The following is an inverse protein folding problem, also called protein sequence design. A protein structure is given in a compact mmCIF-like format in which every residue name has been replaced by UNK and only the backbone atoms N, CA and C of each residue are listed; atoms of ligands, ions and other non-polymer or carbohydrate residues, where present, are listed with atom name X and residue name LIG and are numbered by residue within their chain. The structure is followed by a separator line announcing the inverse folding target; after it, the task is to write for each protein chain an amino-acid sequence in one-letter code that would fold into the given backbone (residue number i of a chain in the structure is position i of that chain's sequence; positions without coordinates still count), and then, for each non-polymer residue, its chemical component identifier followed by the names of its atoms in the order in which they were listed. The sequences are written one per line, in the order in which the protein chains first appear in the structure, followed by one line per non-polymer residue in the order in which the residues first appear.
data_IF_870549712416
#
_entry.id   IF_870549712416
#
_cell.length_a   1.000
_cell.length_b   1.000
_cell.length_c   1.000
_cell.angle_alpha   90.00
_cell.angle_beta   90.00
_cell.angle_gamma   90.00
#
_symmetry.space_group_name_H-M   'P 1'
#
loop_
_entity.id
_entity.type
_entity.pdbx_description
1 polymer ?
#
# COMPACT_ATOMS: atom_id res chain seq x y z
N UNK A 1 11.51 17.40 25.50
CA UNK A 1 11.70 17.05 24.00
C UNK A 1 10.94 16.52 23.59
N UNK A 2 10.11 15.46 24.22
CA UNK A 2 9.36 14.81 22.98
C UNK A 2 8.07 15.87 22.92
N UNK A 3 7.65 16.47 23.41
CA UNK A 3 6.37 17.38 23.76
C UNK A 3 6.56 18.56 22.62
N UNK A 4 7.75 18.80 22.32
CA UNK A 4 8.73 19.50 21.49
C UNK A 4 8.49 19.53 20.31
N UNK A 5 8.94 17.79 19.73
CA UNK A 5 9.16 17.47 18.69
C UNK A 5 7.26 17.13 18.19
N UNK A 6 6.65 16.66 18.95
CA UNK A 6 5.15 16.55 18.77
C UNK A 6 4.44 17.98 18.37
N UNK A 7 5.00 19.31 19.03
CA UNK A 7 4.52 20.77 18.45
C UNK A 7 4.90 20.30 16.88
N UNK A 8 6.10 20.08 16.54
CA UNK A 8 7.09 20.35 15.33
C UNK A 8 6.09 19.16 14.16
N UNK A 9 5.80 18.01 15.12
CA UNK A 9 5.00 17.27 14.02
C UNK A 9 3.45 17.89 13.64
N UNK A 10 2.86 18.50 14.66
CA UNK A 10 1.42 19.05 14.53
C UNK A 10 1.89 19.66 13.79
N UNK A 11 2.62 20.73 14.05
CA UNK A 11 2.43 22.19 12.56
C UNK A 11 2.70 21.47 11.34
N UNK A 12 3.73 20.40 11.09
CA UNK A 12 4.09 19.64 9.77
C UNK A 12 2.43 18.84 9.23
N UNK A 13 2.01 18.46 10.18
CA UNK A 13 0.89 17.53 9.68
C UNK A 13 -0.58 19.13 9.46
N UNK A 14 -0.79 19.61 10.40
CA UNK A 14 -1.43 21.10 9.65
C UNK A 14 -1.13 21.59 8.69
N UNK A 15 0.50 21.85 8.23
CA UNK A 15 0.89 22.40 7.17
C UNK A 15 0.36 21.22 5.86
N UNK A 16 0.60 20.37 5.98
CA UNK A 16 0.53 19.23 4.89
C UNK A 16 -0.87 19.28 4.63
N UNK A 17 -1.82 18.97 5.83
CA UNK A 17 -4.02 18.91 5.49
C UNK A 17 -3.77 20.22 5.09
N UNK A 18 -3.21 21.49 5.38
CA UNK A 18 -3.65 22.69 4.53
C UNK A 18 -3.33 22.37 2.71
N UNK A 19 -1.98 21.93 2.53
CA UNK A 19 -1.49 21.61 1.59
C UNK A 19 -2.89 20.69 1.07
N UNK A 20 -3.22 20.03 1.36
CA UNK A 20 -3.81 19.01 0.82
C UNK A 20 -5.55 19.78 0.40
N UNK A 21 -5.83 20.47 1.15
CA UNK A 21 -7.35 21.24 1.20
C UNK A 21 -7.27 21.81 -0.12
N UNK A 22 -5.69 22.77 -0.26
CA UNK A 22 -5.58 23.16 -1.57
C UNK A 22 -5.24 21.96 -2.84
N UNK A 23 -5.76 21.20 -2.58
CA UNK A 23 -5.72 19.90 -2.98
C UNK A 23 -4.35 19.26 -4.33
N UNK A 24 -3.06 19.93 -3.04
CA UNK A 24 -1.62 19.52 -3.38
C UNK A 24 -1.34 17.77 -3.36
N UNK A 25 -1.39 16.97 -3.60
CA UNK A 25 -1.41 15.33 -3.11
C UNK A 25 -0.20 14.73 -3.09
N UNK A 26 0.93 15.40 -3.00
CA UNK A 26 2.64 15.10 -2.83
C UNK A 26 2.33 15.33 -1.10
N UNK A 27 1.94 16.02 -0.99
CA UNK A 27 1.96 16.14 0.77
C UNK A 27 0.79 15.04 1.28
N UNK A 28 0.42 13.93 1.16
CA UNK A 28 0.01 12.94 1.69
C UNK A 28 1.38 12.41 2.25
N UNK A 29 2.58 11.79 2.09
CA UNK A 29 3.50 11.31 2.52
C UNK A 29 3.59 12.02 3.96
N UNK A 30 3.92 13.53 3.69
CA UNK A 30 4.02 14.02 5.39
C UNK A 30 2.79 13.80 6.02
N UNK A 31 1.70 14.12 5.94
CA UNK A 31 0.38 14.16 6.20
C UNK A 31 0.31 12.62 7.08
N UNK A 32 0.44 11.55 6.29
CA UNK A 32 0.42 10.06 7.15
C UNK A 32 1.25 9.77 8.29
N UNK A 33 2.53 9.90 7.87
CA UNK A 33 3.66 9.59 8.88
C UNK A 33 3.47 10.68 9.81
N UNK A 34 3.01 11.41 10.02
CA UNK A 34 3.17 12.31 11.23
C UNK A 34 1.68 12.32 12.10
N UNK A 35 0.97 12.44 11.44
CA UNK A 35 -0.63 11.45 12.08
C UNK A 35 -0.27 10.53 12.36
N UNK A 36 0.03 9.19 11.73
CA UNK A 36 0.43 8.00 12.75
C UNK A 36 1.02 8.47 14.26
N UNK A 37 2.17 9.06 13.50
CA UNK A 37 3.28 9.14 15.29
C UNK A 37 2.36 9.84 16.16
N UNK A 38 2.03 10.82 15.66
CA UNK A 38 1.27 11.92 16.79
C UNK A 38 -0.22 10.87 17.15
N UNK A 39 -0.55 10.18 16.51
CA UNK A 39 -1.80 9.25 16.91
C UNK A 39 -1.29 7.91 18.14
N UNK A 40 -0.10 7.67 17.72
CA UNK A 40 0.22 6.34 18.42
C UNK A 40 0.75 6.97 20.19
N UNK A 41 1.72 8.21 19.74
CA UNK A 41 1.63 8.88 21.19
C UNK A 41 0.78 8.97 21.84
N UNK A 42 0.03 10.12 21.41
CA UNK A 42 -1.31 10.48 22.10
C UNK A 42 -2.17 9.13 23.31
N UNK A 43 -2.24 7.80 21.66
CA UNK A 43 -2.90 6.47 22.42
C UNK A 43 -1.67 5.94 23.27
N UNK A 44 -0.65 5.89 23.52
CA UNK A 44 0.13 5.02 24.25
C UNK A 44 0.01 5.97 25.97
N UNK A 45 0.12 7.38 25.74
CA UNK A 45 0.56 7.97 27.16
C UNK A 45 -0.30 8.44 27.57
N UNK A 46 -1.79 8.10 27.41
CA UNK A 46 -3.08 8.87 27.18
C UNK A 46 -4.30 7.93 27.64
N UNK A 47 -4.07 6.68 26.40
CA UNK A 47 -5.28 5.96 26.42
C UNK A 47 -5.36 4.40 27.05
N UNK A 48 -3.99 4.03 26.93
CA UNK A 48 -3.62 2.39 26.78
C UNK A 48 -3.67 2.13 25.87
N UNK A 49 -4.40 2.30 24.84
CA UNK A 49 -5.56 1.03 23.69
C UNK A 49 -4.35 0.85 22.91
N UNK A 50 -3.60 2.04 22.36
CA UNK A 50 -2.03 1.94 21.62
C UNK A 50 -0.74 0.66 22.36
N UNK A 51 -1.16 0.48 23.40
CA UNK A 51 -0.13 -0.69 24.05
C UNK A 51 -0.79 -2.45 24.11
N UNK A 52 -1.93 -2.34 23.84
CA UNK A 52 -2.12 -3.73 23.39
C UNK A 52 -2.12 -4.15 22.42
N UNK A 53 -1.16 -4.18 21.61
CA UNK A 53 -0.50 -4.91 20.70
C UNK A 53 -0.33 -6.64 20.34
N UNK A 54 -0.48 -7.43 19.58
CA UNK A 54 0.00 -9.03 20.19
C UNK A 54 1.07 -9.09 20.00
N UNK A 55 2.45 -7.98 20.16
CA UNK A 55 3.54 -8.79 20.09
C UNK A 55 4.36 -8.20 21.46
N UNK A 56 4.47 -9.29 21.90
CA UNK A 56 5.53 -8.46 23.55
C UNK A 56 6.82 -7.67 23.12
N UNK A 57 6.60 -6.52 22.36
CA UNK A 57 7.78 -5.14 22.76
C UNK A 57 8.05 -5.12 23.80
N UNK A 58 8.64 -5.90 24.34
CA UNK A 58 9.20 -5.44 26.39
C UNK A 58 9.73 -4.26 25.82
N UNK A 59 9.42 -2.96 26.25
CA UNK A 59 9.86 -1.22 26.98
C UNK A 59 9.51 -0.54 25.92
N UNK A 60 8.33 0.07 25.93
CA UNK A 60 7.83 1.42 25.63
C UNK A 60 8.96 2.45 26.03
N UNK A 61 9.96 3.91 25.73
CA UNK A 61 10.98 3.78 26.33
C UNK A 61 10.60 5.37 25.88
N UNK A 62 10.37 6.66 26.11
CA UNK A 62 10.53 7.98 26.11
C UNK A 62 11.67 8.26 24.89
N UNK A 63 12.85 7.52 25.04
CA UNK A 63 13.91 7.47 24.06
C UNK A 63 13.81 7.12 23.09
N UNK A 64 13.03 5.77 23.02
CA UNK A 64 13.18 5.18 21.94
C UNK A 64 11.65 6.01 21.13
N UNK A 65 10.35 6.19 21.26
CA UNK A 65 9.70 6.96 20.89
C UNK A 65 10.59 8.26 20.41
N UNK A 66 11.57 9.24 20.93
CA UNK A 66 11.91 10.57 20.49
C UNK A 66 12.87 10.13 19.01
N UNK A 67 13.39 9.14 18.90
CA UNK A 67 14.40 8.48 17.58
C UNK A 67 13.65 8.12 16.84
N UNK A 68 12.35 7.01 16.60
CA UNK A 68 11.24 7.17 15.63
C UNK A 68 10.51 8.35 15.19
N UNK A 69 10.67 9.67 16.24
CA UNK A 69 9.65 10.81 16.04
C UNK A 69 11.22 11.38 15.35
N UNK A 70 12.23 11.82 15.76
CA UNK A 70 13.26 12.57 14.65
C UNK A 70 13.58 11.80 13.22
N UNK A 71 13.92 10.12 12.86
CA UNK A 71 13.73 9.54 12.14
C UNK A 71 12.06 10.05 11.02
N UNK A 72 11.40 10.13 11.48
CA UNK A 72 9.76 10.48 10.46
C UNK A 72 10.11 12.23 10.66
N UNK A 73 10.35 12.90 11.42
CA UNK A 73 10.47 14.04 11.00
C UNK A 73 11.85 14.28 9.99
N UNK A 74 12.97 13.56 9.74
CA UNK A 74 13.52 13.89 8.76
C UNK A 74 13.35 13.05 7.89
N UNK A 75 12.58 12.26 7.59
CA UNK A 75 12.14 11.56 6.59
C UNK A 75 11.17 12.60 5.90
N UNK A 76 10.10 12.97 6.36
CA UNK A 76 9.09 14.18 5.75
C UNK A 76 9.60 14.95 5.36
N UNK A 77 10.78 15.60 6.29
CA UNK A 77 12.07 17.18 5.87
C UNK A 77 12.66 17.07 4.13
N UNK A 78 13.26 15.68 4.30
CA UNK A 78 13.95 15.82 3.19
C UNK A 78 12.99 14.96 2.12
N UNK A 79 11.71 14.36 1.96
CA UNK A 79 10.98 14.11 0.89
C UNK A 79 10.48 15.85 0.53
N UNK A 80 10.21 16.66 1.49
CA UNK A 80 9.19 17.68 1.38
C UNK A 80 10.77 18.98 0.16
N UNK A 81 12.13 18.82 1.03
CA UNK A 81 13.22 19.14 -0.06
C UNK A 81 13.13 18.56 -1.61
N UNK A 82 13.12 17.48 -1.78
CA UNK A 82 13.19 16.54 -3.06
C UNK A 82 11.96 17.10 -3.37
N UNK A 83 10.43 17.28 -2.83
CA UNK A 83 9.25 17.55 -3.93
C UNK A 83 10.34 19.05 -4.51
N UNK A 84 10.13 20.07 -3.66
CA UNK A 84 10.51 21.47 -3.59
C UNK A 84 11.65 21.84 -4.61
N UNK A 85 12.59 20.74 -4.80
CA UNK A 85 13.77 20.42 -6.20
C UNK A 85 13.48 20.07 -7.27
N UNK A 86 11.77 19.74 -7.40
CA UNK A 86 11.61 19.59 -8.98
C UNK A 86 11.12 21.20 -9.46
N UNK A 87 11.20 22.12 -8.68
CA UNK A 87 11.30 23.28 -9.52
C UNK A 87 9.52 23.51 -10.31
N UNK A 88 8.88 22.97 -9.82
CA UNK A 88 7.46 22.87 -10.44
C UNK A 88 6.20 22.80 -9.68
N UNK A 89 5.02 24.30 -10.11
CA UNK A 89 4.61 25.11 -9.19
C UNK A 89 3.42 23.87 -8.83
N UNK A 90 2.69 23.45 -7.85
CA UNK A 90 1.72 22.71 -7.32
C UNK A 90 0.92 22.52 -8.01
N UNK A 91 0.53 20.99 -7.97
CA UNK A 91 -0.13 20.23 -8.80
C UNK A 91 -1.63 20.17 -8.02
N UNK A 92 -2.59 20.98 -8.88
CA UNK A 92 -3.45 21.19 -8.42
C UNK A 92 -5.06 20.26 -9.23
N UNK A 93 -5.23 19.82 -8.24
CA UNK A 93 -6.90 18.81 -8.42
C UNK A 93 -7.88 19.26 -9.27
N UNK A 94 -7.69 20.39 -10.60
CA UNK A 94 -8.91 21.21 -11.40
C UNK A 94 -8.79 20.68 -12.77
N UNK A 95 -9.92 20.21 -13.20
CA UNK A 95 -9.87 19.41 -14.72
C UNK A 95 -9.09 18.47 -15.07
N UNK A 96 -8.43 17.34 -14.61
CA UNK A 96 -8.30 15.95 -15.16
C UNK A 96 -9.58 15.91 -16.19
N UNK A 97 -9.26 16.04 -17.68
CA UNK A 97 -10.57 15.42 -18.46
C UNK A 97 -10.72 14.17 -17.80
N UNK A 98 -11.17 13.46 -17.42
CA UNK A 98 -11.21 12.23 -17.37
C UNK A 98 -11.97 11.37 -17.99
N UNK A 99 -12.35 11.97 -18.97
CA UNK A 99 -12.75 10.93 -19.81
C UNK A 99 -11.67 10.09 -21.11
N UNK A 100 -11.85 8.83 -20.17
CA UNK A 100 -11.00 7.28 -20.63
C UNK A 100 -12.02 6.60 -21.41
N UNK A 101 -12.21 6.78 -22.38
CA UNK A 101 -13.03 5.47 -23.06
C UNK A 101 -12.26 4.52 -23.48
N UNK A 102 -12.38 3.67 -22.85
CA UNK A 102 -12.05 2.08 -22.60
C UNK A 102 -13.56 1.63 -23.73
N UNK A 103 -13.03 0.66 -24.85
CA UNK A 103 -13.72 0.36 -25.51
C UNK A 103 -13.94 -1.24 -24.69
N UNK A 104 -15.43 -1.00 -24.65
CA UNK A 104 -16.61 -1.98 -23.79
C UNK A 104 -15.96 -3.51 -23.66
N UNK A 105 -15.88 -3.91 -25.17
CA UNK A 105 -15.33 -5.47 -25.65
C UNK A 105 -13.98 -5.55 -24.57
N UNK A 106 -12.80 -4.67 -24.94
CA UNK A 106 -11.36 -4.66 -24.59
C UNK A 106 -11.69 -5.14 -22.60
N UNK A 107 -12.35 -4.37 -22.45
CA UNK A 107 -12.39 -4.86 -20.72
C UNK A 107 -12.88 -6.00 -20.61
N UNK A 108 -13.84 -6.28 -21.38
CA UNK A 108 -14.52 -7.87 -21.44
C UNK A 108 -13.81 -8.50 -21.31
N UNK A 109 -13.17 -8.76 -22.31
CA UNK A 109 -12.03 -10.25 -22.97
C UNK A 109 -10.85 -9.83 -22.43
N UNK A 110 -10.20 -8.76 -21.74
CA UNK A 110 -9.29 -8.91 -20.62
C UNK A 110 -9.91 -9.34 -19.29
N UNK A 111 -10.79 -8.91 -18.87
CA UNK A 111 -11.37 -9.36 -17.12
C UNK A 111 -12.09 -11.11 -17.39
N UNK A 112 -12.46 -11.42 -18.81
CA UNK A 112 -12.72 -12.72 -19.04
C UNK A 112 -11.20 -13.55 -19.24
N UNK A 113 -10.38 -13.28 -19.66
CA UNK A 113 -8.74 -13.76 -19.78
C UNK A 113 -8.12 -14.27 -18.33
N UNK A 114 -8.82 -12.84 -17.29
CA UNK A 114 -8.12 -12.98 -16.19
C UNK A 114 -8.81 -13.96 -15.42
N UNK A 115 -10.39 -14.47 -15.36
CA UNK A 115 -11.02 -15.50 -14.99
C UNK A 115 -10.54 -16.53 -15.34
N UNK A 116 -10.76 -16.77 -16.77
CA UNK A 116 -9.91 -17.62 -17.49
C UNK A 116 -8.31 -18.49 -17.07
N UNK A 117 -7.24 -17.14 -16.56
CA UNK A 117 -6.28 -18.03 -16.51
C UNK A 117 -6.21 -17.97 -14.90
N UNK A 118 -7.39 -17.76 -14.07
CA UNK A 118 -7.25 -17.99 -12.82
C UNK A 118 -7.72 -19.52 -12.46
N UNK A 119 -9.22 -20.31 -13.44
CA UNK A 119 -9.24 -21.32 -13.22
C UNK A 119 -8.00 -22.10 -13.79
N UNK A 120 -7.11 -22.11 -14.58
CA UNK A 120 -6.14 -22.78 -15.12
C UNK A 120 -5.26 -22.50 -14.18
N UNK A 121 -4.48 -21.72 -13.25
CA UNK A 121 -3.80 -21.53 -12.36
C UNK A 121 -3.88 -21.84 -10.78
N UNK A 122 -4.98 -22.63 -10.78
CA UNK A 122 -5.51 -22.83 -9.48
C UNK A 122 -6.21 -24.31 -9.82
N UNK A 123 -5.57 -25.53 -8.63
CA UNK A 123 -6.86 -26.34 -8.67
C UNK A 123 -8.12 -25.95 -7.82
N UNK A 124 -9.12 -26.30 -8.69
CA UNK A 124 -10.50 -25.78 -7.87
C UNK A 124 -10.93 -25.98 -6.66
N UNK A 125 -10.80 -27.50 -6.45
CA UNK A 125 -10.63 -27.64 -4.92
C UNK A 125 -9.87 -27.49 -3.71
N UNK A 126 -8.55 -27.22 -4.43
CA UNK A 126 -7.27 -25.88 -3.32
C UNK A 126 -8.30 -24.43 -3.19
N UNK A 127 -8.75 -23.83 -4.09
CA UNK A 127 -9.75 -22.95 -3.96
C UNK A 127 -10.90 -22.32 -2.68
N UNK A 128 -11.51 -24.30 -3.04
CA UNK A 128 -12.64 -23.93 -1.82
C UNK A 128 -12.07 -24.38 -0.66
N UNK A 129 -11.19 -25.54 -0.27
CA UNK A 129 -10.71 -26.04 0.59
C UNK A 129 -9.32 -26.24 0.59
N UNK A 130 -8.69 -25.71 1.49
CA UNK A 130 -7.24 -26.17 2.33
C UNK A 130 -7.03 -26.09 3.78
N UNK A 131 -5.91 -26.41 3.97
CA UNK A 131 -5.36 -27.15 5.36
C UNK A 131 -4.37 -26.33 5.48
N UNK A 132 -4.01 -25.86 4.73
CA UNK A 132 -2.13 -24.73 4.88
C UNK A 132 -1.85 -23.52 3.83
N UNK A 133 -1.42 -22.58 4.06
CA UNK A 133 -0.94 -21.99 2.62
C UNK A 133 -0.36 -22.73 1.81
N UNK A 134 -1.15 -22.20 0.45
CA UNK A 134 -0.35 -22.77 -0.66
C UNK A 134 0.91 -23.65 -0.71
N UNK A 135 0.76 -25.01 -1.00
CA UNK A 135 3.13 -25.20 -0.27
C UNK A 135 3.19 -25.91 -2.10
N UNK A 136 2.18 -25.59 -3.06
CA UNK A 136 2.44 -26.40 -4.14
C UNK A 136 1.94 -25.42 -5.34
N UNK A 137 2.72 -24.05 -5.79
CA UNK A 137 1.90 -23.60 -6.81
C UNK A 137 2.73 -24.67 -7.88
N UNK A 138 1.60 -25.48 -8.56
CA UNK A 138 1.51 -26.02 -9.49
C UNK A 138 2.16 -25.37 -10.46
N UNK A 139 1.19 -24.28 -11.25
CA UNK A 139 1.82 -23.45 -12.52
C UNK A 139 1.90 -22.00 -11.85
N UNK A 140 3.01 -21.75 -11.51
CA UNK A 140 3.41 -20.66 -10.63
C UNK A 140 3.38 -19.33 -11.55
N UNK A 141 3.80 -20.00 -13.58
CA UNK A 141 3.77 -18.50 -14.41
C UNK A 141 2.07 -18.43 -14.52
N UNK A 142 0.84 -19.12 -14.25
CA UNK A 142 -0.15 -18.62 -14.54
C UNK A 142 -0.49 -18.39 -13.47
N UNK A 143 -0.02 -18.32 -12.09
CA UNK A 143 0.03 -17.66 -10.70
C UNK A 143 0.45 -15.95 -10.71
N UNK A 144 1.55 -15.84 -11.37
CA UNK A 144 2.39 -14.80 -11.69
C UNK A 144 1.50 -13.52 -12.73
N UNK A 145 0.72 -14.55 -14.20
CA UNK A 145 -0.04 -13.71 -14.50
C UNK A 145 -1.19 -13.36 -14.00
N UNK A 146 -2.01 -14.12 -13.23
CA UNK A 146 -3.13 -14.40 -12.43
C UNK A 146 -2.99 -12.67 -11.39
N UNK A 147 -1.88 -12.73 -10.55
CA UNK A 147 -1.46 -11.69 -9.97
C UNK A 147 -1.20 -10.27 -10.61
N UNK A 148 -0.98 -10.38 -11.56
CA UNK A 148 -0.81 -9.14 -12.47
C UNK A 148 -2.45 -8.65 -13.25
N UNK A 149 -2.88 -9.53 -13.57
CA UNK A 149 -3.96 -9.39 -14.57
C UNK A 149 -5.23 -9.14 -13.34
N UNK A 150 -5.12 -9.78 -12.23
CA UNK A 150 -6.11 -9.30 -11.45
C UNK A 150 -6.56 -7.58 -11.18
N UNK A 151 -5.42 -7.08 -10.62
CA UNK A 151 -5.87 -5.87 -10.11
C UNK A 151 -6.10 -5.00 -11.81
N UNK A 152 -5.52 -5.25 -13.14
CA UNK A 152 -5.65 -4.69 -14.25
C UNK A 152 -7.24 -4.56 -14.59
N UNK A 153 -8.06 -6.26 -13.98
CA UNK A 153 -9.23 -6.62 -14.68
C UNK A 153 -10.31 -5.76 -13.86
N UNK A 154 -9.65 -5.91 -11.98
CA UNK A 154 -10.68 -4.91 -11.42
C UNK A 154 -10.74 -3.40 -11.64
N UNK A 155 -9.66 -2.76 -12.16
CA UNK A 155 -9.68 -1.43 -12.66
C UNK A 155 -10.78 -1.19 -13.37
N UNK A 156 -10.89 -2.31 -14.97
CA UNK A 156 -11.47 -2.59 -15.84
C UNK A 156 -12.95 -2.84 -15.33
N UNK A 157 -13.28 -3.49 -14.90
CA UNK A 157 -14.50 -3.79 -14.22
C UNK A 157 -15.29 -2.72 -14.08
N UNK A 158 -14.47 -1.24 -13.51
CA UNK A 158 -15.07 -0.20 -12.85
C UNK A 158 -15.85 0.89 -14.27
N UNK A 159 -15.63 0.23 -15.69
CA UNK A 159 -15.74 1.18 -16.70
C UNK A 159 -16.99 0.29 -17.18
N UNK A 160 -17.63 -1.24 -16.39
CA UNK A 160 -18.97 -1.54 -17.09
C UNK A 160 -20.01 -0.99 -16.91
N UNK A 161 -20.53 -0.83 -17.48
CA UNK A 161 -22.02 0.01 -17.71
C UNK A 161 -23.15 -0.21 -17.03
N UNK A 162 -23.45 -2.14 -17.17
CA UNK A 162 -24.58 -2.34 -16.70
C UNK A 162 -23.92 -2.86 -15.28
N UNK A 163 -24.59 -2.63 -14.08
CA UNK A 163 -24.42 -2.65 -12.27
C UNK A 163 -24.38 -4.05 -12.30
N UNK A 164 -24.88 -5.30 -12.97
CA UNK A 164 -25.06 -6.39 -12.46
C UNK A 164 -23.50 -7.19 -12.77
N UNK A 165 -23.55 -6.99 -14.58
CA UNK A 165 -22.14 -7.60 -14.64
C UNK A 165 -20.94 -6.70 -14.06
N UNK A 166 -21.05 -5.70 -13.80
CA UNK A 166 -19.76 -4.99 -13.18
C UNK A 166 -19.43 -6.11 -11.54
N UNK A 167 -20.23 -6.00 -11.09
CA UNK A 167 -20.14 -6.56 -9.82
C UNK A 167 -20.53 -7.98 -9.59
N UNK A 168 -20.55 -8.91 -10.80
CA UNK A 168 -20.32 -10.69 -11.06
C UNK A 168 -18.82 -10.49 -11.11
N UNK A 169 -18.69 -9.96 -12.13
CA UNK A 169 -17.02 -9.90 -12.93
C UNK A 169 -15.81 -9.64 -11.31
N UNK A 170 -16.54 -8.17 -10.77
CA UNK A 170 -15.59 -8.05 -9.36
C UNK A 170 -15.49 -9.08 -8.75
N UNK A 171 -16.57 -9.79 -8.30
CA UNK A 171 -16.77 -10.92 -6.94
C UNK A 171 -15.96 -11.97 -7.91
N UNK A 172 -16.21 -12.74 -9.06
CA UNK A 172 -15.42 -13.48 -9.40
C UNK A 172 -13.89 -13.40 -9.30
N UNK A 173 -13.47 -12.03 -9.49
CA UNK A 173 -11.96 -11.94 -9.50
C UNK A 173 -11.60 -11.76 -8.12
N UNK A 174 -12.62 -11.49 -7.19
CA UNK A 174 -12.07 -11.13 -5.73
C UNK A 174 -12.21 -12.41 -5.03
N UNK A 175 -12.98 -13.70 -5.46
CA UNK A 175 -13.38 -14.77 -4.80
C UNK A 175 -11.87 -15.63 -4.91
N UNK A 176 -10.78 -15.54 -6.02
CA UNK A 176 -9.20 -16.20 -5.97
C UNK A 176 -8.43 -15.93 -4.91
N UNK A 177 -8.42 -14.22 -4.93
CA UNK A 177 -7.38 -13.86 -3.62
C UNK A 177 -8.23 -13.89 -2.86
N UNK A 178 -9.60 -13.87 -2.33
CA UNK A 178 -10.13 -14.02 -1.34
C UNK A 178 -9.86 -15.79 -0.68
N UNK A 179 -10.04 -16.33 -1.37
CA UNK A 179 -9.52 -17.94 -1.08
C UNK A 179 -8.25 -17.91 -0.44
N UNK A 180 -7.35 -17.17 -1.17
CA UNK A 180 -5.85 -17.44 -1.25
C UNK A 180 -5.57 -16.50 0.03
N UNK A 181 -6.38 -16.09 0.59
CA UNK A 181 -5.77 -15.09 2.12
C UNK A 181 -5.18 -13.98 1.66
N UNK A 182 -5.06 -13.44 0.58
CA UNK A 182 -4.42 -12.72 -0.35
C UNK A 182 -4.19 -10.99 0.04
N UNK A 183 -3.31 -10.52 0.23
CA UNK A 183 -3.37 -8.93 0.62
C UNK A 183 -3.57 -8.37 -0.70
N UNK A 184 -3.68 -9.21 -2.04
CA UNK A 184 -4.20 -8.96 -3.43
C UNK A 184 -5.45 -8.05 -3.49
N UNK A 185 -6.31 -8.32 -2.66
CA UNK A 185 -7.89 -7.81 -2.86
C UNK A 185 -7.98 -6.74 -2.31
N UNK A 186 -7.00 -6.46 -1.32
CA UNK A 186 -7.02 -5.08 -0.87
C UNK A 186 -6.33 -3.72 -2.26
N UNK A 187 -5.50 -4.29 -2.89
CA UNK A 187 -5.16 -4.07 -4.41
C UNK A 187 -6.28 -3.87 -5.44
N UNK A 188 -7.02 -5.34 -5.80
CA UNK A 188 -7.88 -5.09 -6.68
C UNK A 188 -8.91 -4.57 -5.79
N UNK A 189 -9.60 -4.32 -4.78
CA UNK A 189 -10.61 -3.21 -4.24
C UNK A 189 -9.96 -2.09 -4.66
N UNK A 190 -9.07 -1.43 -4.30
CA UNK A 190 -8.68 -0.05 -4.57
C UNK A 190 -8.28 0.14 -6.17
N UNK A 191 -7.84 -0.88 -7.11
CA UNK A 191 -8.05 -0.26 -8.57
C UNK A 191 -9.22 -0.18 -8.93
N UNK A 192 -10.24 -1.35 -8.53
CA UNK A 192 -12.04 -1.29 -9.15
C UNK A 192 -12.52 -0.05 -8.65
N UNK A 193 -11.83 0.65 -7.21
CA UNK A 193 -12.24 2.02 -7.30
C UNK A 193 -11.82 3.08 -8.18
N UNK A 194 -10.75 2.66 -8.32
CA UNK A 194 -9.95 3.83 -9.34
C UNK A 194 -10.85 3.87 -10.87
N UNK A 195 -11.33 2.53 -11.19
CA UNK A 195 -11.81 2.91 -12.14
C UNK A 195 -13.12 3.00 -12.31
N UNK A 196 -13.88 3.18 -11.44
CA UNK A 196 -15.63 3.74 -11.15
C UNK A 196 -15.12 4.89 -11.31
N UNK A 197 -14.40 5.37 -10.66
CA UNK A 197 -14.35 6.85 -9.83
C UNK A 197 -14.00 7.63 -11.37
N UNK A 198 -13.06 7.23 -12.43
CA UNK A 198 -12.87 7.46 -13.44
C UNK A 198 -14.54 7.41 -14.49
N UNK A 199 -15.07 6.47 -14.12
CA UNK A 199 -16.30 6.42 -15.08
C UNK A 199 -17.03 7.17 -14.72
N UNK A 200 -17.67 7.34 -13.58
CA UNK A 200 -19.16 7.60 -13.18
C UNK A 200 -18.55 8.75 -12.22
N UNK A 201 -18.03 9.56 -11.43
CA UNK A 201 -17.70 10.69 -11.22
C UNK A 201 -18.32 10.84 -9.61
N UNK A 202 -18.83 9.71 -9.62
CA UNK A 202 -19.61 9.65 -8.02
C UNK A 202 -19.09 10.50 -6.49
N UNK A 203 -19.94 10.98 -6.13
CA UNK A 203 -19.71 11.97 -4.83
C UNK A 203 -18.83 11.45 -3.45
N UNK A 204 -18.53 12.14 -2.58
CA UNK A 204 -17.83 11.65 -1.58
C UNK A 204 -18.05 10.81 -0.96
N UNK A 205 -19.90 10.17 -0.43
CA UNK A 205 -20.17 8.77 0.12
C UNK A 205 -19.92 7.92 -0.27
N UNK A 206 -19.95 7.53 -1.64
CA UNK A 206 -18.94 6.38 -2.22
C UNK A 206 -17.88 5.87 -2.24
N UNK A 207 -17.19 7.16 -1.97
CA UNK A 207 -16.08 6.75 -1.44
C UNK A 207 -15.39 6.47 -0.34
N UNK A 208 -16.27 7.37 0.94
CA UNK A 208 -16.28 6.82 2.05
C UNK A 208 -16.35 5.41 2.16
N UNK A 209 -17.82 4.54 1.92
CA UNK A 209 -17.81 3.16 2.15
C UNK A 209 -17.05 2.27 1.43
N UNK A 210 -16.37 2.73 0.25
CA UNK A 210 -15.23 2.13 -0.36
C UNK A 210 -13.79 1.86 0.45
N UNK A 211 -13.74 3.33 0.90
CA UNK A 211 -12.45 3.50 1.88
C UNK A 211 -12.94 2.36 3.22
N UNK A 212 -13.91 2.61 3.49
CA UNK A 212 -14.10 1.78 4.74
C UNK A 212 -13.87 0.05 4.74
N UNK A 213 -14.58 -0.64 3.57
CA UNK A 213 -14.24 -1.91 2.69
C UNK A 213 -12.84 -1.91 2.82
N UNK A 214 -11.94 -0.94 2.07
CA UNK A 214 -10.30 -1.37 1.86
C UNK A 214 -9.79 -1.64 3.06
N UNK A 215 -9.99 -0.60 4.28
CA UNK A 215 -9.27 -0.60 5.77
C UNK A 215 -10.15 -1.72 6.37
N UNK A 216 -11.36 -2.15 6.07
CA UNK A 216 -12.06 -3.43 6.66
C UNK A 216 -11.33 -4.73 6.14
N UNK A 217 -11.31 -5.23 4.72
CA UNK A 217 -10.51 -5.73 4.36
C UNK A 217 -9.02 -6.31 3.99
N UNK A 218 -8.24 -4.91 4.64
CA UNK A 218 -6.92 -4.53 4.99
C UNK A 218 -6.83 -5.17 6.32
N UNK A 219 -7.72 -5.58 6.98
CA UNK A 219 -7.83 -5.81 8.46
C UNK A 219 -8.35 -7.35 8.83
N UNK A 220 -9.07 -7.85 7.79
CA UNK A 220 -9.38 -9.36 7.73
C UNK A 220 -8.22 -10.37 7.50
N UNK A 221 -7.66 -9.87 6.73
CA UNK A 221 -6.25 -11.37 6.90
C UNK A 221 -5.70 -11.13 7.68
N UNK A 222 -5.78 -10.27 8.79
CA UNK A 222 -4.98 -10.60 9.89
C UNK A 222 -5.77 -11.55 11.16
N UNK A 223 -7.22 -11.64 10.67
CA UNK A 223 -8.09 -12.65 11.61
C UNK A 223 -8.10 -13.69 11.05
N UNK A 224 -8.25 -14.01 9.70
CA UNK A 224 -7.86 -15.10 8.72
C UNK A 224 -6.78 -15.92 8.83
N UNK A 225 -5.37 -15.42 9.56
CA UNK A 225 -4.49 -15.76 9.18
C UNK A 225 -4.07 -17.15 10.41
N UNK A 226 -4.63 -16.72 11.65
CA UNK A 226 -4.64 -17.59 12.84
C UNK A 226 -5.37 -18.82 12.56
N UNK A 227 -6.48 -19.16 11.41
CA UNK A 227 -7.47 -20.27 11.00
C UNK A 227 -6.76 -21.65 11.01
N UNK A 228 -6.35 -22.96 11.09
CA UNK A 228 -6.11 -23.75 10.94
C UNK A 228 -7.02 -24.28 8.87
N UNK A 229 -7.92 -23.75 8.80
CA UNK A 229 -8.55 -24.00 7.54
C UNK A 229 -8.86 -22.77 6.76
N UNK A 230 -8.61 -22.61 5.97
CA UNK A 230 -8.82 -21.29 4.96
C UNK A 230 -8.94 -22.10 3.20
N UNK A 231 -9.37 -21.47 2.06
CA UNK A 231 -9.83 -21.31 1.34
C UNK A 231 -12.03 -20.68 1.11
N UNK A 232 -12.26 -20.59 -0.05
CA UNK A 232 -13.19 -20.14 0.14
C UNK A 232 -14.64 -19.78 0.59
N UNK A 233 -14.94 -21.05 0.96
CA UNK A 233 -15.84 -21.46 1.58
C UNK A 233 -15.65 -21.80 2.80
N UNK A 234 -14.55 -22.27 3.43
CA UNK A 234 -14.18 -21.68 5.22
C UNK A 234 -13.95 -20.23 5.49
N UNK A 235 -13.29 -19.78 4.51
CA UNK A 235 -13.45 -18.41 4.72
C UNK A 235 -14.76 -17.88 4.87
N UNK A 236 -15.87 -18.18 4.61
CA UNK A 236 -17.15 -17.40 4.39
C UNK A 236 -17.51 -18.27 5.31
N UNK A 237 -17.62 -19.29 5.43
CA UNK A 237 -18.29 -20.04 6.76
C UNK A 237 -17.68 -18.92 8.14
N UNK A 238 -16.63 -18.63 8.20
CA UNK A 238 -15.46 -17.99 9.21
C UNK A 238 -16.15 -16.44 8.93
N UNK A 239 -16.82 -15.89 7.92
CA UNK A 239 -17.21 -14.73 8.11
C UNK A 239 -18.35 -14.40 9.42
N UNK A 240 -18.93 -15.30 9.99
CA UNK A 240 -19.53 -14.71 10.74
C UNK A 240 -18.86 -14.55 12.36
N UNK A 241 -17.81 -15.29 12.01
CA UNK A 241 -16.95 -14.54 13.08
C UNK A 241 -16.17 -13.28 12.52
N UNK A 242 -16.27 -12.81 11.87
CA UNK A 242 -15.89 -11.23 11.58
C UNK A 242 -17.49 -11.25 11.12
N UNK A 243 -18.52 -10.65 11.80
CA UNK A 243 -19.61 -10.27 11.55
C UNK A 243 -20.45 -10.08 13.23
N UNK A 244 -19.45 -10.83 13.91
CA UNK A 244 -19.77 -10.70 15.39
C UNK A 244 -18.02 -9.83 16.01
N UNK A 245 -17.48 -8.93 14.96
CA UNK A 245 -16.94 -8.24 15.53
C UNK A 245 -17.51 -7.17 16.53
N UNK A 246 -17.21 -7.39 17.46
CA UNK A 246 -17.69 -6.14 18.40
C UNK A 246 -16.90 -4.70 18.11
N UNK A 247 -17.25 -3.67 18.46
CA UNK A 247 -17.21 -2.15 17.89
C UNK A 247 -15.01 -2.62 18.54
N UNK A 248 -14.68 -3.10 19.53
CA UNK A 248 -13.56 -3.28 20.46
C UNK A 248 -12.18 -4.31 19.28
N UNK A 249 -12.91 -5.00 18.97
CA UNK A 249 -12.12 -5.57 17.54
C UNK A 249 -11.80 -4.75 16.45
N UNK A 250 -12.78 -3.98 15.83
CA UNK A 250 -12.49 -3.09 14.69
C UNK A 250 -11.74 -1.91 15.27
N UNK A 251 -11.58 -1.16 16.24
CA UNK A 251 -10.93 -0.28 16.79
C UNK A 251 -9.59 -1.02 17.27
N UNK A 252 -9.46 -1.97 17.55
CA UNK A 252 -8.01 -2.89 17.96
C UNK A 252 -7.30 -2.97 16.73
N UNK A 253 -8.27 -3.21 15.51
CA UNK A 253 -7.62 -3.66 14.40
C UNK A 253 -7.13 -2.28 13.43
N UNK A 254 -7.84 -0.68 13.96
CA UNK A 254 -7.49 -0.09 12.98
C UNK A 254 -5.90 1.05 14.56
N UNK A 255 -5.79 0.68 15.63
CA UNK A 255 -5.42 0.49 16.08
C UNK A 255 -3.83 0.29 15.87
N UNK A 256 -4.30 -0.88 15.32
CA UNK A 256 -2.96 -2.32 15.27
C UNK A 256 -2.06 -1.79 13.83
N UNK A 257 -2.93 -1.57 12.56
CA UNK A 257 -2.63 -1.11 11.56
C UNK A 257 -1.54 0.32 11.82
N UNK A 258 -2.73 1.19 12.72
CA UNK A 258 -1.74 2.78 12.76
C UNK A 258 -0.99 2.69 14.09
N UNK A 259 -0.74 2.17 15.20
CA UNK A 259 0.24 1.89 16.56
C UNK A 259 1.43 1.24 16.08
N UNK A 260 1.39 -0.24 15.69
CA UNK A 260 1.90 -1.19 15.48
C UNK A 260 3.25 -0.53 14.62
N UNK A 261 2.86 0.01 13.70
CA UNK A 261 4.01 0.52 12.50
C UNK A 261 5.11 1.68 13.39
N UNK A 262 4.87 2.01 14.89
CA UNK A 262 5.51 3.11 15.68
C UNK A 262 5.96 2.18 16.51
N UNK A 263 5.57 1.53 17.31
CA UNK A 263 6.27 0.15 17.90
C UNK A 263 7.06 -0.42 17.17
N UNK A 264 6.73 -1.15 16.38
CA UNK A 264 7.61 -1.93 15.34
C UNK A 264 9.05 -0.98 15.00
N UNK A 265 8.78 0.06 14.77
CA UNK A 265 10.09 1.02 14.15
C UNK A 265 11.00 1.49 15.56
N UNK A 266 10.18 1.55 16.53
CA UNK A 266 11.05 1.17 18.37
C UNK A 266 12.32 1.00 18.38
N UNK A 267 11.10 -0.89 18.19
CA UNK A 267 11.57 -1.70 18.53
C UNK A 267 12.94 -2.18 17.49
N UNK A 268 12.90 -1.82 16.12
CA UNK A 268 13.68 -1.98 15.00
C UNK A 268 15.03 -1.12 15.20
N UNK A 269 14.71 0.07 15.96
CA UNK A 269 15.65 0.75 16.02
C UNK A 269 16.82 0.72 17.16
N UNK A 270 16.27 -0.61 18.46
CA UNK A 270 17.46 -0.94 19.35
C UNK A 270 17.97 -2.13 18.95
N UNK A 271 17.15 -3.11 17.98
CA UNK A 271 18.31 -4.12 17.20
C UNK A 271 18.81 -3.76 16.77
N UNK A 272 20.04 -3.96 16.74
CA UNK A 272 21.53 -4.17 16.12
C UNK A 272 21.89 -4.93 15.13
N UNK A 273 20.78 -4.71 14.34
CA UNK A 273 20.84 -5.96 12.73
C UNK A 273 21.57 -5.37 11.52
N UNK A 274 22.59 -5.58 11.34
CA UNK A 274 23.16 -4.54 10.46
C UNK A 274 23.03 -5.17 8.93
N UNK A 275 21.90 -4.57 7.85
CA UNK A 275 21.28 -4.93 7.10
C UNK A 275 21.70 -4.67 5.46
N UNK A 276 23.05 -4.47 4.63
CA UNK A 276 23.56 -3.89 3.44
C UNK A 276 22.91 -4.77 2.69
N UNK A 277 23.27 -5.90 3.16
CA UNK A 277 22.84 -7.09 1.70
C UNK A 277 21.32 -7.01 2.30
N UNK A 278 20.64 -6.93 2.71
CA UNK A 278 18.93 -6.88 3.03
C UNK A 278 18.72 -5.08 1.84
N UNK A 279 19.38 -4.35 2.47
CA UNK A 279 18.85 -2.91 1.51
C UNK A 279 19.13 -2.89 0.32
N UNK A 280 20.10 -3.28 -0.06
CA UNK A 280 20.41 -3.63 -1.20
C UNK A 280 19.43 -4.34 -2.22
N UNK A 281 19.05 -6.17 -1.75
CA UNK A 281 18.44 -6.50 -2.05
C UNK A 281 16.51 -5.90 -2.07
N UNK A 282 16.62 -5.05 -1.41
CA UNK A 282 15.18 -4.55 -1.23
C UNK A 282 14.97 -3.75 -2.35
N UNK A 283 15.93 -2.50 -2.61
CA UNK A 283 16.05 -1.88 -3.37
C UNK A 283 16.58 -2.44 -5.09
N UNK A 284 16.34 -3.47 -5.36
CA UNK A 284 16.51 -4.44 -6.11
C UNK A 284 15.15 -4.93 -7.37
N UNK A 285 15.52 -3.84 -8.64
CA UNK A 285 14.01 -4.30 -8.97
C UNK A 285 13.74 -5.84 -9.30
N UNK A 286 14.69 -6.50 -9.62
CA UNK A 286 14.27 -7.73 -10.13
C UNK A 286 13.64 -8.62 -8.90
N UNK A 287 13.16 -9.87 -9.65
CA UNK A 287 11.87 -10.49 -8.95
C UNK A 287 12.64 -11.66 -7.77
N UNK A 288 11.81 -11.71 -6.42
CA UNK A 288 12.36 -12.75 -5.74
C UNK A 288 12.97 -13.68 -6.16
N UNK A 289 12.78 -14.16 -6.76
CA UNK A 289 12.78 -15.77 -8.09
C UNK A 289 14.21 -15.84 -7.91
N UNK A 290 15.37 -14.12 -8.48
CA UNK A 290 16.17 -14.30 -9.59
C UNK A 290 17.38 -13.93 -7.79
N UNK A 291 17.07 -13.49 -6.61
CA UNK A 291 17.44 -13.03 -5.72
C UNK A 291 17.84 -14.22 -4.53
N UNK A 292 18.71 -14.37 -4.10
CA UNK A 292 19.18 -15.07 -2.92
C UNK A 292 18.67 -13.76 -1.73
N UNK A 293 16.86 -14.31 -1.63
CA UNK A 293 15.99 -13.53 -0.32
C UNK A 293 16.22 -13.57 0.81
N UNK A 294 17.45 -14.79 1.32
CA UNK A 294 17.25 -15.25 2.57
C UNK A 294 17.83 -14.07 3.47
N UNK A 295 19.10 -13.52 3.24
CA UNK A 295 19.56 -12.48 3.89
C UNK A 295 18.65 -11.17 4.27
N UNK A 296 17.42 -11.20 3.71
CA UNK A 296 16.49 -10.21 3.46
C UNK A 296 15.21 -10.91 4.72
N UNK A 297 15.03 -12.12 4.71
CA UNK A 297 14.03 -12.61 5.91
C UNK A 297 14.93 -12.78 7.07
N UNK A 298 16.02 -12.58 7.24
CA UNK A 298 17.27 -12.90 8.22
C UNK A 298 17.21 -11.61 8.91
N UNK A 299 17.43 -10.31 8.27
CA UNK A 299 17.70 -9.46 8.47
C UNK A 299 16.35 -8.15 9.06
N UNK A 300 15.21 -8.89 8.36
CA UNK A 300 14.62 -7.24 8.25
C UNK A 300 13.45 -8.03 8.45
N UNK A 301 13.34 -9.05 9.95
CA UNK A 301 12.24 -9.23 10.67
C UNK A 301 12.65 -9.07 11.91
N UNK A 302 11.76 -8.27 12.69
CA UNK A 302 11.51 -8.17 14.20
C UNK A 302 11.32 -9.36 14.95
N UNK A 303 10.41 -9.67 14.66
CA UNK A 303 10.61 -11.35 14.68
C UNK A 303 9.56 -12.31 13.97
N UNK A 304 9.24 -13.73 13.80
CA UNK A 304 8.75 -14.69 12.77
C UNK A 304 7.49 -13.91 12.11
N UNK A 305 7.34 -13.05 12.67
CA UNK A 305 5.75 -12.47 12.32
C UNK A 305 5.64 -11.02 11.88
N UNK A 306 6.34 -10.06 11.99
CA UNK A 306 6.61 -9.38 12.31
C UNK A 306 7.66 -8.70 11.59
N UNK A 307 7.76 -7.85 10.29
CA UNK A 307 8.76 -7.53 9.42
C UNK A 307 9.89 -6.22 10.33
N UNK A 308 10.79 -5.98 9.76
CA UNK A 308 11.57 -4.34 10.28
C UNK A 308 11.20 -3.33 9.09
N UNK A 309 10.25 -2.05 9.67
CA UNK A 309 9.63 -1.11 8.43
C UNK A 309 10.84 -0.79 7.56
N UNK A 310 10.20 -0.23 6.57
CA UNK A 310 10.94 0.11 5.13
C UNK A 310 12.04 0.94 5.85
N UNK A 311 11.00 2.17 6.70
CA UNK A 311 11.87 3.50 7.06
C UNK A 311 13.15 2.95 7.68
N UNK A 312 13.15 2.39 9.11
CA UNK A 312 13.95 1.79 9.62
C UNK A 312 15.18 0.98 8.71
N UNK A 313 14.73 0.39 7.97
CA UNK A 313 15.68 -0.74 7.18
C UNK A 313 16.73 0.35 6.32
N UNK A 314 16.05 1.86 5.74
CA UNK A 314 16.91 2.70 4.85
C UNK A 314 17.57 3.36 6.17
N UNK A 315 17.23 3.57 7.11
CA UNK A 315 18.02 4.98 8.21
C UNK A 315 18.95 3.57 9.14
N UNK A 316 19.21 2.54 9.26
CA UNK A 316 20.02 1.59 9.71
C UNK A 316 21.31 1.42 8.64
N UNK A 317 21.12 1.78 7.29
CA UNK A 317 22.33 1.62 6.21
C UNK A 317 23.04 3.42 6.52
N UNK A 318 22.57 4.02 7.20
CA UNK A 318 23.24 5.42 7.53
C UNK A 318 22.67 6.52 7.18
N UNK A 319 22.78 7.47 8.13
CA UNK A 319 21.71 8.67 7.96
C UNK A 319 21.60 9.12 6.13
N UNK A 320 23.02 9.39 5.57
CA UNK A 320 23.59 9.63 3.94
C UNK A 320 22.19 8.42 3.31
N UNK A 321 22.18 7.78 3.18
CA UNK A 321 21.46 6.90 2.73
C UNK A 321 19.68 7.29 3.09
N UNK A 322 19.70 7.16 4.03
CA UNK A 322 17.92 8.39 4.96
C UNK A 322 18.20 9.10 4.02
N UNK A 323 18.74 10.34 3.87
CA UNK A 323 18.36 11.38 3.11
C UNK A 323 18.48 11.31 1.84
N UNK A 324 18.89 10.47 1.16
CA UNK A 324 19.23 10.53 -0.35
C UNK A 324 18.06 9.60 -1.25
N UNK A 325 17.54 8.81 0.22
CA UNK A 325 16.00 7.66 -0.90
C UNK A 325 15.07 8.73 0.07
N UNK A 326 14.77 9.44 0.60
CA UNK A 326 13.09 10.08 0.80
C UNK A 326 13.43 11.69 0.11
N UNK A 327 14.58 12.22 -0.33
CA UNK A 327 15.09 13.52 -1.73
C UNK A 327 14.62 12.52 -2.75
N UNK A 328 15.38 11.45 -2.92
CA UNK A 328 14.82 11.02 -4.26
C UNK A 328 13.28 10.59 -4.24
N UNK A 329 12.84 9.90 -3.72
CA UNK A 329 10.94 9.68 -3.55
C UNK A 329 10.17 10.77 -3.93
N UNK A 330 11.03 12.07 -2.85
CA UNK A 330 9.91 13.51 -3.14
C UNK A 330 9.72 13.77 -4.59
N UNK A 331 11.37 14.04 -4.80
CA UNK A 331 11.96 14.66 -6.44
C UNK A 331 11.07 13.71 -7.05
N UNK A 332 11.13 12.26 -7.11
CA UNK A 332 10.44 11.37 -8.47
C UNK A 332 8.84 11.01 -8.13
N UNK A 333 8.31 11.14 -7.04
CA UNK A 333 6.65 11.38 -7.05
C UNK A 333 6.13 12.83 -7.47
N UNK A 334 6.47 13.87 -7.23
CA UNK A 334 6.30 15.04 -7.70
C UNK A 334 6.62 15.33 -9.51
N UNK A 335 7.59 14.59 -9.50
CA UNK A 335 7.59 14.49 -11.28
C UNK A 335 7.03 13.43 -11.99
N UNK A 336 6.61 12.47 -11.78
CA UNK A 336 5.69 11.67 -12.07
C UNK A 336 4.32 12.22 -11.97
N UNK A 337 3.64 12.38 -10.89
CA UNK A 337 2.29 12.80 -10.66
C UNK A 337 2.21 14.28 -11.98
N UNK A 338 3.05 14.92 -12.11
CA UNK A 338 2.82 16.49 -12.80
C UNK A 338 2.85 15.58 -14.07
N UNK A 339 4.33 14.74 -14.51
CA UNK A 339 4.17 14.04 -15.98
C UNK A 339 2.21 13.67 -16.22
N UNK A 340 1.72 13.25 -15.40
CA UNK A 340 0.35 12.59 -15.46
C UNK A 340 -0.91 13.57 -15.41
N UNK A 341 -0.52 15.33 -14.80
CA UNK A 341 -1.60 15.64 -14.22
C UNK A 341 -3.07 15.76 -15.26
N UNK A 342 -2.89 15.52 -16.42
CA UNK A 342 -3.73 15.59 -17.49
C UNK A 342 -4.24 14.44 -17.79
N UNK A 343 -3.95 13.01 -17.40
CA UNK A 343 -3.86 11.82 -18.37
C UNK A 343 -4.71 11.00 -16.99
N UNK A 344 -5.16 10.11 -17.62
CA UNK A 344 -6.06 9.34 -16.40
C UNK A 344 -5.25 7.92 -15.44
N UNK A 345 -3.82 7.66 -15.65
CA UNK A 345 -2.39 6.99 -15.22
C UNK A 345 -2.49 8.07 -13.77
N UNK A 346 -2.78 9.49 -13.95
CA UNK A 346 -2.87 10.27 -12.54
C UNK A 346 -3.22 9.64 -11.37
N UNK A 347 -4.65 8.89 -11.45
CA UNK A 347 -4.95 8.15 -10.71
C UNK A 347 -4.09 6.75 -10.00
N UNK A 348 -3.68 6.36 -10.69
CA UNK A 348 -2.95 5.13 -11.02
C UNK A 348 -1.37 5.43 -10.08
N UNK A 349 -0.77 6.67 -10.42
CA UNK A 349 0.31 7.60 -9.26
C UNK A 349 -0.48 7.90 -8.13
N UNK A 350 -1.17 8.12 -8.01
CA UNK A 350 -1.77 8.68 -6.67
C UNK A 350 -1.74 7.44 -5.64
N UNK A 351 -2.71 6.50 -6.19
CA UNK A 351 -2.76 5.00 -5.83
C UNK A 351 -1.24 4.56 -4.96
N UNK A 352 -0.87 4.23 -6.27
CA UNK A 352 0.56 3.68 -5.67
C UNK A 352 1.55 4.49 -4.91
N UNK A 353 1.26 5.85 -4.52
CA UNK A 353 1.93 6.87 -3.77
C UNK A 353 1.42 6.32 -2.50
N UNK A 354 0.05 6.62 -2.70
CA UNK A 354 -0.68 5.80 -1.45
C UNK A 354 0.09 4.65 -0.51
N UNK A 355 -0.12 3.48 -1.51
CA UNK A 355 0.41 2.17 -0.82
C UNK A 355 1.71 2.04 -0.46
N UNK A 356 2.24 2.88 -1.62
CA UNK A 356 4.23 2.97 -1.12
C UNK A 356 4.52 3.96 0.32
N UNK A 357 3.60 5.11 0.80
CA UNK A 357 3.40 5.54 1.90
C UNK A 357 3.04 4.53 2.93
N UNK A 358 2.16 3.70 2.84
CA UNK A 358 1.38 2.47 4.15
C UNK A 358 2.46 2.24 4.33
N UNK A 359 2.98 0.84 3.01
CA UNK A 359 3.71 -0.31 2.71
C UNK A 359 5.36 0.24 3.48
N UNK A 360 5.70 1.50 3.49
CA UNK A 360 7.09 2.01 4.11
C UNK A 360 6.95 2.00 5.37
N UNK A 361 5.80 2.07 5.79
CA UNK A 361 5.41 2.08 7.47
C UNK A 361 5.47 0.87 8.23
N UNK A 362 4.99 -0.31 7.38
CA UNK A 362 4.60 -1.65 8.02
C UNK A 362 5.95 -2.69 7.44
N UNK A 363 6.04 -2.70 5.90
CA UNK A 363 6.77 -3.75 5.51
C UNK A 363 8.06 -3.74 5.14
N UNK A 364 8.37 -4.36 4.64
CA UNK A 364 9.86 -4.36 4.26
C UNK A 364 9.81 -3.80 3.20
N UNK A 365 11.48 -3.02 3.21
CA UNK A 365 11.63 -1.54 1.79
C UNK A 365 11.09 -2.56 0.75
N UNK A 366 11.35 -3.33 0.30
CA UNK A 366 11.40 -4.20 -0.26
C UNK A 366 9.93 -3.90 -1.62
N UNK A 367 8.41 -4.39 -0.78
CA UNK A 367 7.32 -4.42 -1.18
C UNK A 367 6.57 -2.88 -1.25
N UNK A 368 7.30 -1.54 -0.79
CA UNK A 368 7.00 -0.25 -1.01
C UNK A 368 8.14 0.28 -2.01
N UNK A 369 9.25 -0.19 -2.53
CA UNK A 369 9.71 0.24 -3.65
C UNK A 369 9.71 -0.44 -4.48
N UNK A 370 8.91 -1.75 -4.88
CA UNK A 370 8.42 -2.41 -6.24
C UNK A 370 7.80 -1.43 -6.57
N UNK A 371 6.12 -0.36 -5.86
CA UNK A 371 5.23 0.56 -6.00
C UNK A 371 5.93 1.44 -6.97
N UNK A 372 6.99 2.04 -6.24
CA UNK A 372 7.98 3.08 -7.15
C UNK A 372 8.43 2.53 -8.47
N UNK A 373 8.78 1.48 -8.78
CA UNK A 373 9.22 0.81 -10.08
C UNK A 373 8.17 0.66 -10.98
N UNK A 374 6.79 0.27 -10.30
CA UNK A 374 5.40 0.17 -11.21
C UNK A 374 5.66 1.85 -11.83
N UNK A 375 5.53 2.92 -10.79
CA UNK A 375 5.54 3.73 -11.27
C UNK A 375 6.03 4.71 -12.42
N UNK A 376 7.48 4.24 -12.30
CA UNK A 376 8.92 4.69 -13.15
C UNK A 376 8.46 3.94 -14.14
N UNK A 377 8.42 2.61 -14.56
CA UNK A 377 7.80 2.00 -15.90
C UNK A 377 6.88 2.90 -16.28
N UNK A 378 5.19 3.00 -15.73
CA UNK A 378 4.16 3.42 -16.40
C UNK A 378 4.68 4.85 -16.85
N UNK A 379 5.80 5.68 -16.41
CA UNK A 379 5.81 7.06 -16.56
C UNK A 379 6.81 7.03 -17.91
N UNK A 380 8.09 5.71 -18.25
CA UNK A 380 8.83 5.86 -19.54
C UNK A 380 7.76 5.47 -20.44
N UNK A 381 7.17 4.55 -20.36
CA UNK A 381 5.59 4.25 -21.35
C UNK A 381 5.28 5.32 -21.84
N UNK A 382 4.53 6.44 -20.89
CA UNK A 382 3.91 7.43 -20.98
C UNK A 382 4.54 8.11 -21.42
N UNK A 383 6.00 8.55 -21.76
CA UNK A 383 6.85 9.48 -22.36
C UNK A 383 7.31 9.04 -24.00
N UNK A 384 7.61 7.90 -23.53
CA UNK A 384 7.61 7.24 -25.29
C UNK A 384 6.56 7.29 -25.73
N UNK A 385 5.34 6.74 -25.76
CA UNK A 385 3.81 6.78 -25.94
C UNK A 385 3.97 8.30 -26.82
N UNK A 386 3.75 9.04 -25.96
CA UNK A 386 3.48 10.65 -25.92
C UNK A 386 4.31 11.14 -27.17
N UNK A 387 5.41 10.67 -27.16
CA UNK A 387 6.60 11.33 -27.64
C UNK A 387 6.60 10.60 -29.82
N UNK A 388 5.93 9.35 -29.55
CA UNK A 388 5.49 8.62 -30.81
C UNK A 388 4.65 8.72 -31.45
N UNK A 389 3.57 9.33 -30.92
CA UNK A 389 2.12 10.02 -31.04
C UNK A 389 2.74 11.53 -31.81
N UNK A 390 3.40 12.13 -31.03
CA UNK A 390 3.15 13.52 -31.63
C UNK A 390 4.48 13.44 -32.99
N UNK A 391 5.27 12.31 -33.20
CA UNK A 391 5.92 12.18 -34.66
C UNK A 391 4.71 11.29 -35.75
N UNK A 392 3.92 11.29 -35.07
CA UNK A 392 2.70 10.57 -36.27
C UNK A 392 1.68 11.34 -36.99
N UNK A 393 1.11 12.75 -35.62
CA UNK A 393 0.82 14.03 -36.13
C UNK A 393 1.51 14.77 -36.65
#
# INVERSE_FOLDING_TARGET
MVVFLILIESFILCYSLNKLKNKDLVYIFPAFFTFIHIYTYIGTKYFDFAEEIPFYYQIYNDYSFLQSGVLICSAVCFFIVGILFSKRYPIKWNNVNLEFKIPYCISIIIILFSIFISFLAFDFNELLYRQKYVTNETHRVLVILFKVLSPISSFLCGFIRNKYLKYNFLFLILSVPFSLNSRIISLDLMMFYIGSVLCFKRGFLYKSIIIFSVIFFSISPLILRGMSEQGFIYNILNLSYIFDISLDVFFRGVNYVTSFSVYEMEYALEQKLSGTDAFLISINPLPSSYLNVQPLYDQAMVNAFSPVPGIVMVYREGIGYHILFYFLCGFLFHWMLKASENHPVYIIFVSFFCGFVFMNSQYILRESVRLLYYCLIISLFMFFWNRTIKRIK
#
